data_IF_134349670629
#
_entry.id   IF_134349670629
#
_cell.length_a   1.000
_cell.length_b   1.000
_cell.length_c   1.000
_cell.angle_alpha   90.00
_cell.angle_beta   90.00
_cell.angle_gamma   90.00
#
_symmetry.space_group_name_H-M   'P 1'
#
loop_
_entity.id
_entity.type
_entity.pdbx_description
1 polymer ?
#
# COMPACT_ATOMS: atom_id res chain seq x y z
N UNK A 1 -20.43 -15.23 -20.75
CA UNK A 1 -18.71 -14.49 -20.18
C UNK A 1 -18.20 -15.37 -19.43
N UNK A 2 -16.99 -16.20 -19.61
CA UNK A 2 -16.83 -17.27 -18.81
C UNK A 2 -16.39 -17.32 -17.72
N UNK A 3 -15.65 -15.52 -17.27
CA UNK A 3 -14.96 -14.99 -16.28
C UNK A 3 -15.82 -15.33 -15.04
N UNK A 4 -17.29 -15.52 -15.08
CA UNK A 4 -18.52 -15.33 -13.76
C UNK A 4 -17.82 -16.57 -13.14
N UNK A 5 -17.62 -17.44 -13.61
CA UNK A 5 -17.17 -19.15 -12.76
C UNK A 5 -15.82 -19.21 -12.03
N UNK A 6 -15.34 -18.07 -12.45
CA UNK A 6 -13.95 -18.31 -11.81
C UNK A 6 -14.01 -18.32 -10.40
N UNK A 7 -13.57 -18.81 -9.52
CA UNK A 7 -13.42 -18.79 -7.78
C UNK A 7 -12.58 -17.54 -7.45
N UNK A 8 -12.94 -16.86 -7.04
CA UNK A 8 -12.07 -15.79 -6.15
C UNK A 8 -11.30 -16.29 -4.45
N UNK A 9 -11.77 -17.28 -4.21
CA UNK A 9 -11.19 -18.03 -2.95
C UNK A 9 -10.04 -17.68 -2.64
N UNK A 10 -9.01 -18.35 -3.82
CA UNK A 10 -7.85 -17.79 -3.14
C UNK A 10 -6.54 -16.99 -4.96
N UNK A 11 -7.71 -15.87 -4.95
CA UNK A 11 -7.32 -14.70 -5.48
C UNK A 11 -5.86 -14.17 -5.49
N UNK A 12 -5.05 -13.96 -6.05
CA UNK A 12 -3.38 -13.53 -5.91
C UNK A 12 -3.47 -12.27 -6.03
N UNK A 13 -4.55 -11.98 -7.06
CA UNK A 13 -4.71 -10.41 -6.86
C UNK A 13 -5.42 -9.77 -6.22
N UNK A 14 -6.55 -10.46 -5.49
CA UNK A 14 -7.05 -9.86 -3.90
C UNK A 14 -6.01 -10.15 -3.10
N UNK A 15 -5.20 -10.76 -3.21
CA UNK A 15 -4.47 -10.89 -2.00
C UNK A 15 -3.50 -9.27 -1.81
N UNK A 16 -3.06 -9.22 -2.81
CA UNK A 16 -1.64 -8.06 -3.23
C UNK A 16 -2.73 -6.88 -3.23
N UNK A 17 -3.72 -6.62 -3.21
CA UNK A 17 -4.39 -5.46 -3.61
C UNK A 17 -5.20 -5.15 -2.15
N UNK A 18 -5.37 -6.16 -1.01
CA UNK A 18 -5.45 -5.81 -0.19
C UNK A 18 -4.00 -5.52 1.02
N UNK A 19 -2.85 -5.44 0.01
CA UNK A 19 -1.80 -4.83 1.17
C UNK A 19 -1.57 -3.61 0.29
N UNK A 20 -1.57 -2.87 -1.17
CA UNK A 20 -0.97 -2.51 -1.84
C UNK A 20 -2.18 -1.49 -2.62
N UNK A 21 -3.20 -2.32 -2.63
CA UNK A 21 -4.54 -1.51 -3.14
C UNK A 21 -5.25 -0.33 -2.06
N UNK A 22 -4.72 -0.53 -0.64
CA UNK A 22 -5.44 0.68 0.11
C UNK A 22 -4.18 2.31 -0.07
N UNK A 23 -5.65 3.03 0.33
CA UNK A 23 -5.10 4.63 -0.06
C UNK A 23 -3.75 4.96 0.22
N UNK A 24 -2.86 5.71 -0.38
CA UNK A 24 -1.84 6.43 0.11
C UNK A 24 -0.32 5.25 -0.16
N UNK A 25 -0.88 3.63 0.09
CA UNK A 25 -0.20 2.76 -0.07
C UNK A 25 0.92 2.79 -1.02
N UNK A 26 0.72 3.21 -2.50
CA UNK A 26 1.72 3.16 -3.62
C UNK A 26 2.26 4.77 -3.68
N UNK A 27 1.87 5.46 -2.66
CA UNK A 27 2.78 6.64 -2.84
C UNK A 27 3.83 6.64 -1.87
N UNK A 28 3.55 6.04 -0.87
CA UNK A 28 4.86 5.84 -0.10
C UNK A 28 5.14 4.54 -0.23
N UNK A 29 5.32 3.83 -1.39
CA UNK A 29 6.22 3.08 -1.96
C UNK A 29 7.22 3.38 -3.35
N UNK A 30 6.08 4.27 -3.71
CA UNK A 30 7.45 4.98 -4.44
C UNK A 30 8.23 5.93 -4.06
N UNK A 31 7.85 6.99 -3.28
CA UNK A 31 8.50 7.29 -2.47
C UNK A 31 9.81 6.62 -1.73
N UNK A 32 9.69 5.65 -1.25
CA UNK A 32 10.46 4.11 -0.67
C UNK A 32 11.51 3.99 -2.36
N UNK A 33 10.66 3.74 -3.02
CA UNK A 33 11.60 3.18 -4.25
C UNK A 33 12.37 4.61 -5.08
N UNK A 34 12.12 5.55 -4.34
CA UNK A 34 13.01 6.87 -4.83
C UNK A 34 14.45 7.22 -4.17
N UNK A 35 14.20 6.37 -2.60
CA UNK A 35 14.97 6.31 -1.74
C UNK A 35 14.93 7.41 -0.14
N UNK A 36 13.63 7.76 -0.28
CA UNK A 36 13.08 8.14 0.67
C UNK A 36 13.15 6.90 2.13
N UNK A 37 14.01 7.81 3.47
CA UNK A 37 14.21 6.62 4.12
C UNK A 37 13.41 7.15 5.88
N UNK A 38 13.35 8.15 5.96
CA UNK A 38 12.75 8.93 7.17
C UNK A 38 11.56 8.99 7.25
N UNK A 39 11.03 8.82 8.27
CA UNK A 39 9.33 9.05 8.76
C UNK A 39 8.63 10.84 8.03
N UNK A 40 10.05 11.63 8.53
CA UNK A 40 9.11 12.61 8.47
C UNK A 40 9.28 13.37 6.85
N UNK A 41 10.01 12.54 6.03
CA UNK A 41 10.16 13.09 4.59
C UNK A 41 8.87 12.57 4.08
N UNK A 42 8.36 11.46 4.07
CA UNK A 42 7.51 10.25 4.08
C UNK A 42 6.28 11.20 3.79
N UNK A 43 6.15 12.21 5.17
CA UNK A 43 4.88 12.93 5.86
C UNK A 43 5.06 14.16 5.08
N UNK A 44 5.81 14.56 5.06
CA UNK A 44 6.14 15.89 4.24
C UNK A 44 5.74 15.73 2.80
N UNK A 45 6.20 14.87 1.80
CA UNK A 45 6.26 14.55 0.39
C UNK A 45 4.66 14.25 0.35
N UNK A 46 3.94 13.15 1.26
CA UNK A 46 2.79 12.33 0.86
C UNK A 46 1.71 13.16 1.04
N UNK A 47 1.87 14.02 2.98
CA UNK A 47 0.67 15.46 3.31
C UNK A 47 -0.28 14.14 4.04
N UNK A 48 0.03 13.06 4.44
CA UNK A 48 -0.20 12.46 5.10
C UNK A 48 -0.10 12.65 6.58
N UNK A 49 -1.30 12.27 7.64
CA UNK A 49 -0.75 12.25 9.69
C UNK A 49 -0.29 11.49 9.86
N UNK A 50 0.59 11.51 10.97
CA UNK A 50 1.56 10.44 11.76
C UNK A 50 0.54 9.31 11.64
N UNK A 51 -0.58 9.14 12.04
CA UNK A 51 -1.04 8.21 12.31
C UNK A 51 -1.79 7.58 10.84
N UNK A 52 -1.86 7.71 10.15
CA UNK A 52 -1.91 7.18 8.68
C UNK A 52 -1.12 6.58 8.40
N UNK A 53 0.34 7.44 8.30
CA UNK A 53 1.83 7.19 7.60
C UNK A 53 2.22 5.87 8.50
N UNK A 54 2.10 6.34 9.71
CA UNK A 54 2.18 5.07 10.73
C UNK A 54 2.16 3.63 10.10
N UNK A 55 0.63 3.49 10.50
CA UNK A 55 -0.50 2.41 9.95
C UNK A 55 0.13 1.44 8.71
N UNK A 56 -0.28 2.60 7.76
CA UNK A 56 0.14 2.22 6.29
C UNK A 56 1.92 1.64 6.29
N UNK A 57 2.75 1.83 6.91
CA UNK A 57 4.54 1.90 7.00
C UNK A 57 4.57 0.43 7.74
N UNK A 58 3.27 0.31 8.92
CA UNK A 58 2.90 -0.96 9.51
C UNK A 58 2.93 -2.27 8.68
N UNK A 59 1.75 -2.02 7.95
CA UNK A 59 1.56 -2.72 7.01
C UNK A 59 2.13 -3.16 6.09
N UNK A 60 3.45 -2.26 5.59
CA UNK A 60 3.94 -2.51 4.21
C UNK A 60 5.10 -3.43 4.80
N UNK A 61 5.68 -3.40 6.26
CA UNK A 61 6.52 -3.95 6.77
C UNK A 61 6.57 -5.23 7.30
N UNK A 62 5.36 -5.57 7.71
CA UNK A 62 4.67 -7.03 8.60
C UNK A 62 5.08 -7.95 8.40
#
# INVERSE_FOLDING_TARGET
MTWLETSTENCTVQRTLDLVGEKWSLLVLRDAMNGVRRFDDFRRHVGLSESVLADRLRKLVA
#
